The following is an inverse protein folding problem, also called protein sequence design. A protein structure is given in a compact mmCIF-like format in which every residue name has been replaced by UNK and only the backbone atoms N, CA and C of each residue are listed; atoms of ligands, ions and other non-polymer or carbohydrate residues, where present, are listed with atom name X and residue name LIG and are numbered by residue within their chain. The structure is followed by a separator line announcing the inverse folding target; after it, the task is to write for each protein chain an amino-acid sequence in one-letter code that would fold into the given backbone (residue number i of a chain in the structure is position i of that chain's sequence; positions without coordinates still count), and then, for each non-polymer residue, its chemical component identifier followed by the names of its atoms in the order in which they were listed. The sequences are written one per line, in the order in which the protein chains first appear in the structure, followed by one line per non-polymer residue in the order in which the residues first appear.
data_IF_911270222612
#
_entry.id   IF_911270222612
#
_cell.length_a   1.000
_cell.length_b   1.000
_cell.length_c   1.000
_cell.angle_alpha   90.00
_cell.angle_beta   90.00
_cell.angle_gamma   90.00
#
_symmetry.space_group_name_H-M   'P 1'
#
loop_
_entity.id
_entity.type
_entity.pdbx_description
1 polymer ?
#
# COMPACT_ATOMS: atom_id res chain seq x y z
N UNK A 1 -17.34 11.05 6.82
CA UNK A 1 -18.05 9.59 6.52
C UNK A 1 -18.11 8.94 7.61
N UNK A 2 -18.89 7.72 7.47
CA UNK A 2 -19.52 6.80 8.49
C UNK A 2 -18.48 6.16 9.97
N UNK A 3 -17.32 6.04 8.93
CA UNK A 3 -16.47 5.15 9.03
C UNK A 3 -15.97 6.06 10.94
N UNK A 4 -15.21 7.29 10.57
CA UNK A 4 -14.71 8.35 11.53
C UNK A 4 -15.72 8.24 12.80
N UNK A 5 -17.30 8.04 13.04
CA UNK A 5 -18.37 8.62 14.03
C UNK A 5 -17.47 7.80 14.75
N UNK A 6 -16.71 6.05 14.62
CA UNK A 6 -16.30 5.70 15.95
C UNK A 6 -15.09 6.58 16.85
N UNK A 7 -14.71 7.36 16.30
CA UNK A 7 -13.72 8.29 17.05
C UNK A 7 -12.31 7.61 16.99
N UNK A 8 -12.25 6.44 16.11
CA UNK A 8 -11.02 6.07 16.52
C UNK A 8 -9.85 6.42 16.62
N UNK A 9 -8.77 5.95 17.51
CA UNK A 9 -7.47 6.68 17.68
C UNK A 9 -6.97 6.48 16.20
N UNK A 10 -6.54 5.23 15.54
CA UNK A 10 -6.04 5.35 13.73
C UNK A 10 -6.88 4.71 12.99
N UNK A 11 -6.36 5.22 12.00
CA UNK A 11 -7.35 4.64 10.67
C UNK A 11 -6.24 3.84 9.82
N UNK A 12 -6.06 2.26 9.87
CA UNK A 12 -4.59 1.73 8.92
C UNK A 12 -5.10 2.00 7.71
N UNK A 13 -3.83 2.00 6.78
CA UNK A 13 -4.50 1.68 4.92
C UNK A 13 -2.91 1.15 4.67
N UNK A 14 -3.33 -0.33 4.02
CA UNK A 14 -2.54 -1.32 4.17
C UNK A 14 -1.90 -1.11 2.24
N UNK A 15 -0.95 -0.41 2.06
CA UNK A 15 -0.80 -0.20 0.51
C UNK A 15 -0.61 -1.23 -0.61
N UNK A 16 0.38 -1.78 0.03
CA UNK A 16 0.93 -2.78 -0.65
C UNK A 16 -0.40 -3.78 -1.21
N UNK A 17 -1.08 -4.61 -0.23
CA UNK A 17 -2.11 -5.48 -0.72
C UNK A 17 -2.87 -4.76 -1.91
N UNK A 18 -3.15 -3.88 -1.63
CA UNK A 18 -4.03 -2.80 -2.05
C UNK A 18 -3.70 -2.65 -3.25
N UNK A 19 -2.35 -2.60 -4.04
CA UNK A 19 -1.75 -2.40 -4.97
C UNK A 19 -1.47 -3.49 -6.17
N UNK A 20 -0.97 -4.43 -5.46
CA UNK A 20 -1.22 -5.87 -5.63
C UNK A 20 -2.54 -6.47 -6.12
N UNK A 21 -3.85 -5.71 -5.72
CA UNK A 21 -4.68 -6.14 -5.89
C UNK A 21 -5.07 -5.82 -6.89
N UNK A 22 -4.95 -4.45 -6.84
CA UNK A 22 -5.66 -3.43 -8.43
C UNK A 22 -5.14 -3.55 -9.30
N UNK A 23 -3.62 -4.20 -9.38
CA UNK A 23 -2.67 -4.57 -10.30
C UNK A 23 -3.30 -6.15 -10.78
N UNK A 24 -3.26 -7.04 -10.07
CA UNK A 24 -4.10 -8.24 -10.35
C UNK A 24 -5.63 -8.43 -11.00
N UNK A 25 -5.97 -7.54 -10.77
CA UNK A 25 -7.58 -7.07 -11.46
C UNK A 25 -7.79 -6.62 -12.43
N UNK A 26 -6.80 -5.49 -12.19
CA UNK A 26 -6.83 -4.87 -13.92
C UNK A 26 -6.13 -5.39 -15.03
N UNK A 27 -4.78 -6.30 -15.27
CA UNK A 27 -4.35 -7.00 -15.67
C UNK A 27 -5.50 -8.18 -16.15
N UNK A 28 -6.13 -8.74 -15.57
CA UNK A 28 -7.08 -10.07 -15.97
C UNK A 28 -8.61 -9.21 -16.46
N UNK A 29 -8.91 -7.85 -16.24
CA UNK A 29 -9.97 -7.53 -17.01
C UNK A 29 -9.43 -7.20 -18.22
N UNK A 30 -7.90 -6.72 -18.54
CA UNK A 30 -7.51 -6.04 -19.99
C UNK A 30 -6.96 -7.24 -20.72
N UNK A 31 -6.74 -8.25 -20.36
CA UNK A 31 -6.62 -9.46 -20.91
C UNK A 31 -7.71 -9.89 -21.26
N UNK A 32 -8.85 -10.26 -20.85
CA UNK A 32 -10.22 -10.49 -20.81
C UNK A 32 -10.87 -9.87 -21.56
N UNK A 33 -10.69 -8.69 -22.12
CA UNK A 33 -11.01 -7.45 -22.93
C UNK A 33 -10.59 -7.71 -24.24
N UNK A 34 -9.34 -8.21 -24.30
CA UNK A 34 -8.57 -7.96 -25.39
C UNK A 34 -8.63 -9.36 -26.27
N UNK A 35 -8.75 -10.51 -25.43
CA UNK A 35 -9.02 -11.74 -26.09
C UNK A 35 -10.72 -12.31 -26.03
N UNK A 36 -11.48 -12.28 -25.18
CA UNK A 36 -12.76 -12.19 -24.68
C UNK A 36 -12.90 -14.09 -24.18
N UNK A 37 -11.78 -13.94 -23.82
CA UNK A 37 -11.65 -15.57 -22.85
C UNK A 37 -12.45 -15.22 -21.47
N UNK A 38 -13.46 -16.47 -21.43
CA UNK A 38 -14.11 -16.58 -20.17
C UNK A 38 -13.04 -16.97 -19.01
N UNK A 39 -11.83 -17.81 -19.70
CA UNK A 39 -10.99 -18.64 -18.48
C UNK A 39 -10.31 -17.74 -17.63
N UNK A 40 -10.61 -16.15 -17.91
CA UNK A 40 -10.23 -15.06 -17.58
C UNK A 40 -10.51 -14.05 -16.47
N UNK A 41 -11.87 -14.68 -16.62
CA UNK A 41 -13.44 -13.96 -15.85
C UNK A 41 -12.89 -15.27 -14.19
N UNK A 42 -12.85 -16.64 -14.93
CA UNK A 42 -12.82 -17.59 -13.68
C UNK A 42 -11.44 -17.51 -12.87
N UNK A 43 -10.77 -16.89 -13.57
CA UNK A 43 -9.33 -16.64 -12.52
C UNK A 43 -9.76 -15.25 -11.70
N UNK A 44 -10.47 -14.43 -12.58
CA UNK A 44 -10.64 -13.34 -11.51
C UNK A 44 -11.41 -13.59 -10.33
N UNK A 45 -12.47 -14.45 -10.73
CA UNK A 45 -13.39 -14.96 -9.36
C UNK A 45 -12.71 -15.72 -8.43
N UNK A 46 -11.61 -16.77 -8.58
CA UNK A 46 -10.70 -17.40 -7.88
C UNK A 46 -10.04 -16.39 -7.35
N UNK A 47 -9.44 -15.20 -8.07
CA UNK A 47 -9.14 -14.16 -6.98
C UNK A 47 -9.73 -13.51 -6.14
N UNK A 48 -11.03 -13.24 -6.36
CA UNK A 48 -11.95 -12.24 -5.57
C UNK A 48 -12.52 -13.46 -4.54
N UNK A 49 -12.48 -14.55 -4.36
CA UNK A 49 -12.60 -15.28 -3.48
C UNK A 49 -11.28 -15.69 -2.69
N UNK A 50 -10.33 -15.57 -2.94
CA UNK A 50 -8.76 -15.48 -2.41
C UNK A 50 -8.49 -14.16 -1.40
N UNK A 51 -9.49 -13.54 -1.98
CA UNK A 51 -8.94 -11.58 -1.52
C UNK A 51 -9.77 -11.45 -0.78
N UNK A 52 -10.98 -12.17 -0.13
CA UNK A 52 -12.54 -11.93 0.91
C UNK A 52 -13.35 -11.11 0.04
N UNK A 53 -13.30 -10.88 -1.27
CA UNK A 53 -14.09 -9.68 -2.13
C UNK A 53 -15.43 -10.59 -2.01
N UNK A 54 -15.16 -11.58 -2.63
CA UNK A 54 -16.40 -12.72 -2.53
C UNK A 54 -16.34 -13.32 -1.13
N UNK A 55 -18.07 -14.06 -0.31
CA UNK A 55 -17.78 -14.81 0.56
C UNK A 55 -17.18 -16.36 0.24
N UNK A 56 -16.79 -16.94 1.41
CA UNK A 56 -15.93 -18.03 1.23
C UNK A 56 -16.71 -19.04 0.76
N UNK A 57 -16.71 -19.95 -0.23
CA UNK A 57 -17.50 -20.90 -1.24
C UNK A 57 -18.28 -20.54 -1.59
N UNK A 58 -18.41 -19.46 -1.99
CA UNK A 58 -19.27 -18.72 -3.34
C UNK A 58 -18.40 -18.85 -4.85
N UNK A 59 -18.66 -20.47 -4.95
CA UNK A 59 -17.31 -20.69 -6.03
C UNK A 59 -18.18 -20.79 -7.46
N UNK A 60 -19.31 -20.79 -7.15
CA UNK A 60 -20.56 -20.39 -8.14
C UNK A 60 -21.05 -18.71 -8.78
N UNK A 61 -20.58 -17.80 -8.16
CA UNK A 61 -20.85 -16.46 -8.35
C UNK A 61 -20.45 -16.43 -9.93
N UNK A 62 -21.58 -15.62 -10.19
CA UNK A 62 -21.30 -15.22 -11.68
C UNK A 62 -20.24 -14.25 -12.25
N UNK A 63 -19.88 -14.85 -13.34
CA UNK A 63 -18.79 -13.85 -14.22
C UNK A 63 -18.79 -12.74 -14.38
N UNK A 64 -20.24 -12.02 -15.05
CA UNK A 64 -20.57 -11.36 -15.05
C UNK A 64 -20.54 -9.81 -13.80
N UNK A 65 -20.51 -10.51 -12.61
CA UNK A 65 -20.64 -9.76 -11.38
C UNK A 65 -19.79 -9.66 -11.20
N UNK A 66 -18.61 -10.50 -11.58
CA UNK A 66 -16.85 -10.74 -10.55
C UNK A 66 -16.52 -9.36 -11.34
N UNK A 67 -16.91 -9.64 -13.10
CA UNK A 67 -16.17 -8.58 -13.84
C UNK A 67 -16.70 -7.00 -13.37
N UNK A 68 -18.09 -7.24 -13.37
CA UNK A 68 -18.17 -5.61 -12.83
C UNK A 68 -18.06 -5.17 -10.85
N UNK A 69 -18.03 -6.07 -10.56
CA UNK A 69 -17.20 -5.93 -9.33
C UNK A 69 -15.98 -5.85 -9.19
N UNK A 70 -14.78 -6.30 -9.77
CA UNK A 70 -13.41 -5.79 -10.13
C UNK A 70 -13.64 -4.64 -11.09
N UNK A 71 -14.04 -4.13 -11.73
CA UNK A 71 -14.29 -2.70 -12.82
C UNK A 71 -15.27 -2.08 -11.59
N UNK A 72 -15.63 -1.75 -11.19
CA UNK A 72 -15.94 -1.07 -9.62
C UNK A 72 -15.20 -0.37 -8.59
N UNK A 73 -14.03 -1.27 -8.17
CA UNK A 73 -13.09 -1.18 -7.45
C UNK A 73 -12.05 -0.51 -8.21
N UNK A 74 -11.79 -0.96 -9.45
CA UNK A 74 -10.10 -0.47 -10.43
C UNK A 74 -10.65 1.32 -10.29
N UNK A 75 -12.38 1.71 -10.68
CA UNK A 75 -12.68 2.78 -11.05
C UNK A 75 -12.73 3.52 -9.29
N UNK A 76 -13.30 2.92 -8.76
CA UNK A 76 -13.01 3.56 -7.52
C UNK A 76 -12.30 3.80 -6.89
N UNK A 77 -11.30 2.90 -6.63
CA UNK A 77 -9.22 3.48 -6.91
C UNK A 77 -8.41 4.09 -7.58
N UNK A 78 -9.28 4.89 -8.19
CA UNK A 78 -8.75 5.23 -9.69
C UNK A 78 -7.35 5.22 -9.96
N UNK A 79 -7.13 3.32 -10.10
CA UNK A 79 -6.12 3.16 -10.67
C UNK A 79 -5.31 2.78 -11.75
N UNK A 80 -6.41 3.30 -12.98
CA UNK A 80 -5.72 3.19 -14.37
C UNK A 80 -5.56 5.12 -14.13
N UNK A 81 -5.94 5.90 -13.22
CA UNK A 81 -5.25 7.33 -13.33
C UNK A 81 -4.11 7.43 -12.30
N UNK A 82 -3.34 8.46 -12.88
CA UNK A 82 -1.87 8.78 -12.44
C UNK A 82 -2.07 8.94 -10.47
N UNK A 83 -3.22 9.48 -10.13
CA UNK A 83 -3.55 9.56 -8.40
C UNK A 83 -3.87 8.14 -8.11
N UNK A 84 -4.10 6.78 -8.52
CA UNK A 84 -4.39 5.56 -8.17
C UNK A 84 -3.39 4.71 -8.38
N UNK A 85 -2.45 4.57 -9.44
CA UNK A 85 -1.46 4.32 -10.07
C UNK A 85 -0.86 4.18 -9.18
N UNK A 86 0.14 4.58 -7.97
CA UNK A 86 0.75 4.06 -7.01
C UNK A 86 0.37 3.62 -5.46
N UNK A 87 -0.76 3.19 -5.74
CA UNK A 87 -1.68 2.44 -4.78
C UNK A 87 -2.03 3.14 -3.34
N UNK A 88 -1.39 4.66 -3.54
CA UNK A 88 -2.05 5.48 -2.14
C UNK A 88 -3.23 6.06 -2.16
N UNK A 89 -4.02 5.60 -3.04
CA UNK A 89 -5.22 6.09 -2.83
C UNK A 89 -6.43 6.45 -1.69
N UNK A 90 -5.87 5.16 -1.09
CA UNK A 90 -6.45 5.19 0.17
C UNK A 90 -6.28 5.99 1.15
N UNK A 91 -4.98 6.59 0.99
CA UNK A 91 -4.00 7.24 1.74
C UNK A 91 -4.52 8.63 1.73
N UNK A 92 -4.22 9.66 0.20
CA UNK A 92 -4.69 10.18 0.36
C UNK A 92 -6.91 10.53 0.55
N UNK A 93 -7.40 9.69 0.32
CA UNK A 93 -8.91 9.74 0.28
C UNK A 93 -8.89 9.96 2.14
N UNK A 94 -7.89 9.02 2.99
CA UNK A 94 -8.17 9.31 4.68
C UNK A 94 -7.53 10.41 4.55
N UNK A 95 -6.61 11.33 4.61
CA UNK A 95 -6.09 12.34 4.89
C UNK A 95 -7.00 13.63 4.67
N UNK A 96 -7.38 13.42 3.18
CA UNK A 96 -9.11 14.11 2.82
C UNK A 96 -9.90 14.35 4.21
N UNK A 97 -10.12 13.31 4.16
CA UNK A 97 -11.06 13.00 5.49
C UNK A 97 -10.52 13.21 6.70
N UNK A 98 -9.63 13.46 7.57
CA UNK A 98 -8.96 13.45 8.45
C UNK A 98 -8.83 15.04 8.50
N UNK A 99 -8.45 15.72 7.71
CA UNK A 99 -8.25 17.01 7.37
C UNK A 99 -9.65 17.85 7.68
N UNK A 100 -11.07 17.54 7.40
CA UNK A 100 -12.25 17.88 7.67
C UNK A 100 -13.01 17.52 8.88
N UNK A 101 -12.00 16.71 9.85
CA UNK A 101 -13.28 15.76 10.70
C UNK A 101 -12.16 16.58 11.77
N UNK A 102 -13.41 16.61 13.08
CA UNK A 102 -13.46 17.06 14.15
C UNK A 102 -12.42 16.05 15.02
N UNK A 103 -11.64 15.51 14.60
CA UNK A 103 -10.76 14.25 15.39
C UNK A 103 -9.16 14.76 15.74
N UNK A 104 -9.24 15.47 16.40
CA UNK A 104 -7.27 16.17 16.75
C UNK A 104 -6.16 15.12 17.44
N UNK A 105 -6.52 13.77 17.66
CA UNK A 105 -6.14 12.60 18.11
C UNK A 105 -6.18 11.40 16.97
N UNK A 106 -6.59 11.65 15.97
CA UNK A 106 -6.83 10.68 14.90
C UNK A 106 -5.59 10.03 14.04
N UNK A 107 -5.33 9.37 13.75
CA UNK A 107 -3.91 9.47 12.74
C UNK A 107 -4.30 8.41 11.76
N UNK A 108 -3.45 8.65 10.61
CA UNK A 108 -3.31 7.41 9.77
C UNK A 108 -2.11 6.99 9.74
N UNK A 109 -1.91 5.37 9.79
CA UNK A 109 -1.35 4.37 10.03
C UNK A 109 -0.53 3.91 8.64
N UNK A 110 0.62 4.21 8.25
CA UNK A 110 0.33 3.66 6.45
C UNK A 110 0.83 2.22 7.03
N UNK A 111 0.34 1.09 6.41
CA UNK A 111 1.17 -0.10 7.07
C UNK A 111 1.55 -0.36 5.48
N UNK A 112 2.19 -1.81 5.71
CA UNK A 112 3.17 -2.57 4.49
C UNK A 112 4.11 -2.16 3.84
N UNK A 113 4.90 -0.83 3.61
CA UNK A 113 5.86 -0.51 3.47
C UNK A 113 6.63 -1.06 3.60
N UNK A 114 6.99 -1.82 1.63
CA UNK A 114 8.27 -2.73 0.95
C UNK A 114 8.36 -2.00 0.06
N UNK A 115 9.64 -2.12 -0.94
CA UNK A 115 9.53 -2.41 -2.04
C UNK A 115 10.62 -0.79 -2.33
N UNK A 116 10.80 -0.67 -3.50
CA UNK A 116 11.96 0.61 -3.77
C UNK A 116 10.69 1.67 -3.64
N UNK A 117 9.51 1.70 -4.11
CA UNK A 117 8.71 2.93 -5.02
C UNK A 117 7.71 3.50 -3.48
N UNK A 118 7.40 2.20 -2.38
CA UNK A 118 6.84 2.40 -1.20
C UNK A 118 6.73 3.91 -0.64
N UNK A 119 8.36 3.92 -0.27
CA UNK A 119 8.81 5.56 0.62
C UNK A 119 8.91 6.44 -0.33
N UNK A 120 9.44 6.77 -1.38
CA UNK A 120 9.30 7.72 -2.51
C UNK A 120 8.29 7.90 -2.44
N UNK A 121 7.29 7.53 -3.33
CA UNK A 121 6.18 7.68 -3.38
C UNK A 121 5.15 8.75 -2.01
N UNK A 122 4.78 7.97 -1.33
CA UNK A 122 4.73 8.39 0.30
C UNK A 122 5.34 10.14 0.60
N UNK A 123 6.70 9.94 0.29
CA UNK A 123 7.59 10.88 0.40
C UNK A 123 6.74 12.57 -0.10
N UNK A 124 7.08 11.58 -1.47
CA UNK A 124 6.54 12.96 -2.64
C UNK A 124 5.01 13.34 -2.29
N UNK A 125 3.92 12.50 -1.59
CA UNK A 125 2.55 12.78 -1.17
C UNK A 125 2.22 13.91 -0.26
N UNK A 126 3.30 13.52 0.96
CA UNK A 126 3.55 14.35 2.52
C UNK A 126 4.23 15.71 1.55
N UNK A 127 5.61 15.87 0.98
CA UNK A 127 5.53 16.88 0.34
C UNK A 127 4.93 17.87 -0.62
N UNK A 128 3.40 17.00 -1.26
CA UNK A 128 2.54 17.84 -1.99
C UNK A 128 1.80 18.97 -1.20
N UNK A 129 1.48 20.11 -2.13
CA UNK A 129 0.82 21.56 -1.69
C UNK A 129 -0.11 20.41 -1.00
N UNK A 130 -0.87 19.73 -1.66
CA UNK A 130 -2.31 19.39 -0.98
C UNK A 130 -2.08 18.23 0.50
N UNK A 131 -0.92 18.27 0.71
CA UNK A 131 -0.80 17.35 2.28
C UNK A 131 0.53 17.93 2.94
N UNK A 132 0.70 18.96 2.62
CA UNK A 132 1.70 19.32 3.56
C UNK A 132 1.48 19.38 5.08
N UNK A 133 0.43 19.79 5.12
CA UNK A 133 -0.36 20.35 6.45
C UNK A 133 -0.45 19.36 7.45
N UNK A 134 -0.29 17.71 6.82
CA UNK A 134 -1.14 16.52 7.36
C UNK A 134 0.06 15.77 7.45
N UNK A 135 1.53 16.01 7.57
CA UNK A 135 1.82 15.36 8.07
C UNK A 135 2.05 14.97 9.26
N UNK A 136 1.79 15.53 10.15
CA UNK A 136 1.29 15.05 11.89
C UNK A 136 0.37 14.16 11.74
N UNK A 137 -0.28 14.14 10.77
CA UNK A 137 -1.73 13.11 10.80
C UNK A 137 -0.86 11.55 10.82
N UNK A 138 -0.03 11.24 10.48
CA UNK A 138 0.66 10.25 9.59
C UNK A 138 1.47 9.85 10.82
N UNK A 139 1.63 8.15 10.51
CA UNK A 139 2.55 7.32 11.18
C UNK A 139 3.29 6.29 10.12
N UNK A 140 3.99 5.84 9.98
CA UNK A 140 4.25 5.21 9.04
C UNK A 140 5.20 3.24 10.20
N UNK A 141 4.64 2.59 9.46
CA UNK A 141 5.00 1.40 10.26
C UNK A 141 5.65 0.52 8.83
N UNK A 142 7.07 0.24 9.02
CA UNK A 142 7.82 -0.56 7.77
C UNK A 142 9.54 -1.27 8.94
N UNK A 143 9.34 -1.95 8.00
CA UNK A 143 11.08 -2.36 8.85
C UNK A 143 12.21 -1.74 8.97
N UNK A 144 12.84 -1.99 10.51
CA UNK A 144 13.91 -0.49 10.94
C UNK A 144 15.20 -0.88 9.24
N UNK A 145 14.84 -1.60 8.79
CA UNK A 145 16.16 -1.60 7.85
C UNK A 145 15.71 -1.54 6.58
N UNK A 146 14.14 -1.23 6.14
CA UNK A 146 13.82 -0.90 5.11
C UNK A 146 13.79 1.08 5.02
N UNK A 147 13.43 1.45 5.66
CA UNK A 147 13.87 2.79 6.18
C UNK A 147 15.05 2.79 6.29
N UNK A 148 16.30 2.40 6.97
CA UNK A 148 17.25 3.16 7.36
C UNK A 148 18.02 3.38 5.56
N UNK A 149 17.66 2.61 4.82
CA UNK A 149 17.89 2.39 2.60
C UNK A 149 17.42 4.30 2.41
N UNK A 150 16.57 4.73 3.23
CA UNK A 150 15.84 5.98 2.24
C UNK A 150 16.71 7.22 3.63
N UNK A 151 16.52 6.91 5.33
CA UNK A 151 16.65 7.78 6.00
C UNK A 151 18.15 7.96 6.36
N UNK A 152 19.03 7.14 6.04
CA UNK A 152 20.45 7.07 5.97
C UNK A 152 21.20 7.00 4.80
N UNK A 153 22.36 7.88 4.58
CA UNK A 153 22.64 7.54 3.45
C UNK A 153 23.49 6.47 3.62
N UNK A 154 23.43 5.66 2.33
CA UNK A 154 23.90 4.08 2.53
C UNK A 154 25.59 3.93 2.67
N UNK A 155 26.56 4.60 2.72
CA UNK A 155 27.52 4.60 2.95
C UNK A 155 27.42 4.52 5.00
N UNK A 156 26.27 5.57 5.70
CA UNK A 156 26.31 5.35 7.00
C UNK A 156 26.20 3.82 7.33
N UNK A 157 25.13 3.33 6.67
CA UNK A 157 25.05 1.52 6.82
C UNK A 157 26.27 0.70 6.96
N UNK A 158 26.95 1.40 5.59
CA UNK A 158 27.90 0.41 5.42
C UNK A 158 29.59 0.65 6.09
N UNK A 159 29.40 1.47 6.58
CA UNK A 159 30.45 2.01 7.71
C UNK A 159 30.14 0.87 8.94
N UNK A 160 29.05 1.50 9.75
CA UNK A 160 28.64 0.71 10.57
C UNK A 160 28.88 -0.98 10.57
N UNK A 161 28.34 -1.37 9.48
CA UNK A 161 28.86 -3.20 9.26
C UNK A 161 30.36 -3.25 9.16
N UNK A 162 31.08 -2.57 8.20
CA UNK A 162 32.44 -2.44 8.52
C UNK A 162 33.22 -2.14 10.37
N UNK A 163 32.02 -1.05 10.80
CA UNK A 163 32.96 -1.15 12.26
C UNK A 163 32.41 -2.28 12.73
N UNK A 164 30.91 -2.47 12.98
CA UNK A 164 30.83 -3.98 13.68
C UNK A 164 31.34 -5.12 13.67
N UNK A 165 32.13 -5.34 12.43
CA UNK A 165 32.54 -6.58 11.73
C UNK A 165 34.29 -6.30 12.16
N UNK A 166 34.94 -5.03 12.34
CA UNK A 166 36.57 -4.80 12.81
C UNK A 166 35.82 -4.89 14.71
N UNK A 167 34.70 -4.88 15.17
CA UNK A 167 34.76 -4.87 16.83
C UNK A 167 34.78 -6.21 16.90
N UNK A 168 34.00 -7.20 16.20
CA UNK A 168 33.81 -8.63 16.40
C UNK A 168 35.11 -9.38 16.30
N UNK A 169 35.99 -8.78 15.39
CA UNK A 169 36.70 -9.56 15.35
C UNK A 169 38.21 -9.27 15.99
N UNK A 170 38.22 -8.48 16.81
CA UNK A 170 39.15 -8.17 18.02
C UNK A 170 40.59 -7.52 17.31
N UNK A 171 41.16 -6.84 18.30
CA UNK A 171 42.76 -7.01 17.59
C UNK A 171 43.39 -8.10 17.58
N UNK A 172 43.85 -8.62 16.49
CA UNK A 172 44.72 -9.38 15.75
C UNK A 172 45.79 -9.30 17.63
N UNK A 173 45.83 -10.50 18.39
CA UNK A 173 47.21 -10.66 19.15
C UNK A 173 47.71 -11.20 18.38
N UNK A 174 48.90 -10.65 17.68
CA UNK A 174 50.08 -11.28 17.31
C UNK A 174 50.58 -12.03 18.40
N UNK A 175 51.43 -13.28 17.74
CA UNK A 175 52.21 -14.20 18.73
C UNK A 175 53.49 -14.08 17.61
#
# INVERSE_FOLDING_TARGET
PLALQARPAYVNAFIRHRLTQSTRMAALLDAHTASGDDGLLVSLREYLLATDHLPAGDTEHDLGDCRRMAERIITHRRFREPEGADGLDSVRHTLRLLRSANLPDTRLIVCSMEGERAYPEIDRLLASEEFADMTRRLAVTAEPQYLARFASANQVVSYQRRFLTAASRGPAVGH
#
